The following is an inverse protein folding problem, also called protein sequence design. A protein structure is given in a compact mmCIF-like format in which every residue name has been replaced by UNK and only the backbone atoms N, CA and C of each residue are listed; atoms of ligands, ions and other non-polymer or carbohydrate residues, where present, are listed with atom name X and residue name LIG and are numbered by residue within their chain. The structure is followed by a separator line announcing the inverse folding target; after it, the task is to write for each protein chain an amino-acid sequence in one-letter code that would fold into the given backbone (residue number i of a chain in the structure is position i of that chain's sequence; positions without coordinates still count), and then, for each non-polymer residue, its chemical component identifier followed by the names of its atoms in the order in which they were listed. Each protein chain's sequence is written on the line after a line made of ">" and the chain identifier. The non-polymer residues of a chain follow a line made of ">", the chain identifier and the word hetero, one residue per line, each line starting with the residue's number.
data_IF_636701195476
#
_entry.id   IF_636701195476
#
_cell.length_a   1.000
_cell.length_b   1.000
_cell.length_c   1.000
_cell.angle_alpha   90.00
_cell.angle_beta   90.00
_cell.angle_gamma   90.00
#
_symmetry.space_group_name_H-M   'P 1'
#
loop_
_entity.id
_entity.type
_entity.pdbx_description
1 polymer ?
#
# COMPACT_ATOMS: atom_id res chain seq x y z
N UNK A 1 -2.80 -17.59 -15.92
CA UNK A 1 -3.42 -18.32 -14.67
C UNK A 1 -3.53 -17.61 -13.88
N UNK A 2 -4.51 -16.78 -13.35
CA UNK A 2 -4.50 -16.03 -11.82
C UNK A 2 -4.88 -17.09 -10.80
N UNK A 3 -3.67 -16.96 -10.20
CA UNK A 3 -3.78 -17.57 -8.98
C UNK A 3 -4.97 -17.33 -8.12
N UNK A 4 -5.55 -17.69 -6.80
CA UNK A 4 -6.40 -17.30 -5.79
C UNK A 4 -5.75 -16.88 -4.31
N UNK A 5 -5.98 -15.32 -4.09
CA UNK A 5 -5.02 -15.56 -2.72
C UNK A 5 -5.82 -15.80 -1.69
N UNK A 6 -7.09 -16.51 -1.45
CA UNK A 6 -7.84 -16.88 -0.39
C UNK A 6 -7.10 -17.95 -0.20
N UNK A 7 -6.53 -19.23 -0.65
CA UNK A 7 -5.56 -20.08 -0.89
C UNK A 7 -4.15 -19.98 -0.21
N UNK A 8 -3.57 -18.60 -0.32
CA UNK A 8 -2.11 -18.28 0.36
C UNK A 8 -2.77 -17.43 1.84
N UNK A 9 -2.34 -18.22 2.90
CA UNK A 9 -2.75 -17.31 4.52
C UNK A 9 -1.89 -16.52 4.65
N UNK A 10 -0.84 -16.59 3.90
CA UNK A 10 0.88 -16.10 3.84
C UNK A 10 1.03 -14.78 2.88
N UNK A 11 0.20 -14.78 1.72
CA UNK A 11 0.13 -13.90 1.06
C UNK A 11 -0.93 -12.29 1.60
N UNK A 12 0.55 -12.04 1.76
CA UNK A 12 0.12 -10.25 2.43
C UNK A 12 0.21 -9.82 1.25
N UNK A 13 -0.86 -8.74 1.53
CA UNK A 13 -1.01 -8.06 -0.63
C UNK A 13 0.37 -7.53 -1.46
N UNK A 14 0.92 -7.88 -2.09
CA UNK A 14 1.94 -7.43 -2.75
C UNK A 14 1.32 -6.45 -3.60
N UNK A 15 2.05 -5.35 -3.72
CA UNK A 15 1.84 -4.35 -4.41
C UNK A 15 2.87 -3.72 -5.08
N UNK A 16 3.62 -3.71 -6.38
CA UNK A 16 4.33 -3.21 -6.81
C UNK A 16 3.92 -2.20 -7.93
N UNK A 17 4.88 -1.14 -7.74
CA UNK A 17 4.94 -0.18 -8.99
C UNK A 17 6.04 -0.10 -9.90
N UNK A 18 5.53 0.21 -11.04
CA UNK A 18 5.89 -0.57 -12.25
C UNK A 18 6.63 0.85 -13.15
N UNK A 19 7.69 0.97 -13.81
CA UNK A 19 7.85 2.14 -14.34
C UNK A 19 8.72 1.96 -15.54
N UNK A 20 8.39 2.81 -16.46
CA UNK A 20 9.10 2.19 -17.58
C UNK A 20 10.85 2.98 -17.94
N UNK A 21 11.58 2.07 -18.79
CA UNK A 21 12.96 2.75 -18.88
C UNK A 21 13.02 4.02 -19.64
N UNK A 22 12.09 4.22 -20.26
CA UNK A 22 12.40 5.78 -20.76
C UNK A 22 11.96 6.67 -19.64
N UNK A 23 11.38 6.92 -18.83
CA UNK A 23 10.83 7.59 -17.80
C UNK A 23 12.45 7.48 -16.87
N UNK A 24 12.51 6.30 -16.58
CA UNK A 24 13.93 6.32 -15.45
C UNK A 24 14.94 6.71 -15.99
N UNK A 25 15.19 6.91 -17.32
CA UNK A 25 16.38 7.59 -18.04
C UNK A 25 16.08 9.38 -17.88
N UNK A 26 15.10 9.51 -17.95
CA UNK A 26 14.47 10.89 -17.82
C UNK A 26 14.67 11.68 -16.37
N UNK A 27 14.44 10.42 -14.91
CA UNK A 27 14.39 11.01 -14.24
C UNK A 27 14.85 9.79 -13.11
N UNK A 28 16.22 9.58 -13.32
CA UNK A 28 17.02 8.55 -12.32
C UNK A 28 16.62 8.50 -10.51
N UNK A 29 16.34 9.30 -9.96
CA UNK A 29 16.33 9.73 -8.85
C UNK A 29 14.67 9.33 -8.17
N UNK A 30 13.74 9.09 -9.13
CA UNK A 30 12.41 8.82 -9.20
C UNK A 30 12.00 7.60 -8.42
N UNK A 31 12.81 6.61 -8.46
CA UNK A 31 12.79 5.07 -7.09
C UNK A 31 12.83 5.92 -6.04
N UNK A 32 14.00 6.75 -5.54
CA UNK A 32 14.14 7.53 -4.27
C UNK A 32 13.23 8.22 -3.46
N UNK A 33 12.94 8.81 -4.67
CA UNK A 33 11.73 10.30 -4.43
C UNK A 33 10.31 9.73 -3.93
N UNK A 34 10.32 8.66 -5.01
CA UNK A 34 8.97 7.70 -4.72
C UNK A 34 8.79 6.70 -3.54
N UNK A 35 9.97 6.37 -3.29
CA UNK A 35 9.78 5.62 -1.56
C UNK A 35 9.60 6.38 -0.95
N UNK A 36 10.28 7.52 -0.85
CA UNK A 36 10.27 8.61 0.54
C UNK A 36 8.86 9.09 0.79
N UNK A 37 8.56 9.84 -0.26
CA UNK A 37 7.14 9.97 -0.30
C UNK A 37 5.48 9.01 -0.02
N UNK A 38 6.47 7.71 -0.13
CA UNK A 38 5.25 6.73 0.32
C UNK A 38 5.47 6.24 1.74
N UNK A 39 6.84 6.27 2.44
CA UNK A 39 7.43 6.17 3.71
C UNK A 39 6.81 7.29 4.27
N UNK A 40 7.02 8.70 3.82
CA UNK A 40 5.62 9.90 4.64
C UNK A 40 4.62 9.76 4.69
N UNK A 41 3.97 9.29 3.99
CA UNK A 41 2.67 9.16 3.69
C UNK A 41 1.93 7.99 4.52
N UNK A 42 2.96 6.95 4.65
CA UNK A 42 2.77 5.91 5.90
C UNK A 42 2.85 6.92 7.45
N UNK A 43 3.84 7.35 7.50
CA UNK A 43 3.64 8.67 9.03
C UNK A 43 3.02 8.59 9.12
N UNK A 44 2.68 9.59 7.87
CA UNK A 44 1.09 10.89 8.03
C UNK A 44 -0.36 10.01 8.34
N UNK A 45 -0.14 9.14 7.61
CA UNK A 45 -1.36 7.97 8.14
C UNK A 45 -1.35 7.45 9.59
N UNK A 46 -0.39 7.02 10.20
CA UNK A 46 -0.26 6.26 11.44
C UNK A 46 -0.82 6.52 12.42
N UNK A 47 -0.69 7.48 12.43
CA UNK A 47 -1.42 8.68 13.97
C UNK A 47 -2.86 8.93 13.67
N UNK A 48 -3.52 8.39 12.46
CA UNK A 48 -5.01 8.62 11.92
C UNK A 48 -5.44 7.72 11.56
N UNK A 49 -5.46 6.89 12.07
CA UNK A 49 -6.45 5.21 11.72
C UNK A 49 -7.58 5.53 11.35
N UNK A 50 -8.69 6.26 12.31
CA UNK A 50 -10.24 6.14 11.23
C UNK A 50 -10.33 7.22 10.49
N UNK A 51 -9.34 8.32 10.50
CA UNK A 51 -9.67 9.14 8.95
C UNK A 51 -9.24 8.34 7.86
N UNK A 52 -8.42 7.38 7.83
CA UNK A 52 -7.99 6.89 7.04
C UNK A 52 -8.90 5.69 6.34
N UNK A 53 -9.57 4.76 7.21
CA UNK A 53 -10.16 3.79 6.80
C UNK A 53 -11.98 4.39 6.67
N UNK A 54 -12.25 5.42 7.43
CA UNK A 54 -13.23 6.41 6.43
C UNK A 54 -13.37 6.46 5.25
N UNK A 55 -12.18 7.12 4.63
CA UNK A 55 -11.86 7.47 3.22
C UNK A 55 -11.76 6.42 2.68
N UNK A 56 -11.49 5.29 2.97
CA UNK A 56 -11.15 4.10 1.95
C UNK A 56 -12.54 3.68 1.82
N UNK A 57 -13.70 3.96 2.95
CA UNK A 57 -15.05 3.36 2.79
C UNK A 57 -15.67 3.99 2.04
N UNK A 58 -15.18 5.29 1.79
CA UNK A 58 -15.87 5.93 0.78
C UNK A 58 -15.79 6.22 -0.20
N UNK A 59 -14.17 5.53 -0.89
CA UNK A 59 -13.21 5.50 -1.59
C UNK A 59 -14.06 3.67 -2.65
N UNK A 60 -14.20 2.55 -1.61
CA UNK A 60 -14.58 1.16 -2.37
C UNK A 60 -15.85 0.97 -1.65
N UNK A 61 -16.68 1.24 -0.83
CA UNK A 61 -17.81 0.91 -0.53
C UNK A 61 -18.01 0.04 0.90
N UNK A 62 -16.90 -0.48 0.57
CA UNK A 62 -16.44 -0.88 2.43
C UNK A 62 -16.84 -0.96 3.50
N UNK A 63 -17.46 -1.55 3.93
CA UNK A 63 -17.64 -1.24 6.02
C UNK A 63 -16.09 -0.80 6.68
N UNK A 64 -16.14 0.30 7.88
CA UNK A 64 -15.20 0.63 8.04
C UNK A 64 -14.64 -0.96 8.67
N UNK A 65 -14.92 -1.61 9.43
CA UNK A 65 -14.14 -3.01 9.99
C UNK A 65 -13.68 -3.75 9.22
N UNK A 66 -13.87 -4.08 7.63
CA UNK A 66 -14.08 -4.92 6.71
C UNK A 66 -12.39 -4.32 5.93
N UNK A 67 -12.26 -3.05 5.65
CA UNK A 67 -11.15 -2.15 5.59
C UNK A 67 -9.57 -2.09 6.69
N UNK A 68 -10.35 -2.29 7.55
CA UNK A 68 -9.32 -2.50 9.08
C UNK A 68 -8.77 -3.64 8.55
N UNK A 69 -9.53 -4.87 8.49
CA UNK A 69 -9.09 -6.16 7.95
C UNK A 69 -8.18 -6.80 6.78
N UNK A 70 -8.96 -6.04 5.80
CA UNK A 70 -8.31 -6.21 4.47
C UNK A 70 -7.05 -5.08 4.00
N UNK A 71 -6.84 -3.89 4.98
CA UNK A 71 -5.95 -3.38 4.49
C UNK A 71 -5.54 -2.88 5.74
N UNK A 72 -4.51 -3.64 7.01
CA UNK A 72 -4.06 -3.02 8.16
C UNK A 72 -2.82 -2.43 8.08
N UNK A 73 -2.79 -0.98 8.60
CA UNK A 73 -1.86 0.03 8.41
C UNK A 73 -1.01 -0.20 9.11
N UNK A 74 -0.88 -1.12 10.71
CA UNK A 74 0.23 -1.68 11.48
C UNK A 74 0.56 -2.86 11.03
N UNK A 75 1.46 -3.85 10.32
CA UNK A 75 2.12 -5.13 10.47
C UNK A 75 3.13 -4.47 10.06
N UNK A 76 4.58 -4.88 10.88
CA UNK A 76 6.02 -5.32 9.93
C UNK A 76 5.82 -6.02 8.70
N UNK A 77 5.08 -6.03 8.11
CA UNK A 77 4.36 -6.68 7.04
C UNK A 77 5.08 -5.45 5.71
N UNK A 78 5.58 -4.66 5.43
CA UNK A 78 5.74 -3.62 4.57
C UNK A 78 7.49 -3.32 4.59
N UNK A 79 8.30 -4.06 5.80
CA UNK A 79 9.74 -4.39 5.74
C UNK A 79 10.04 -5.46 5.19
N UNK A 80 9.99 -5.52 3.85
CA UNK A 80 11.40 -5.85 3.43
C UNK A 80 12.64 -5.56 3.80
N UNK A 81 13.07 -6.79 4.27
CA UNK A 81 14.74 -6.98 4.99
C UNK A 81 15.75 -6.96 3.61
#
# INVERSE_FOLDING_TARGET
>A
MLDDATKHPNLIVTSLTVVSEEYLKKFPDFPKIWNEARQKALKDLQPKPEEYYQFLSQLNGFTLKLNQKATPIDLNAWIVK
#
